data_IF_837970833449
#
_entry.id   IF_837970833449
#
_cell.length_a   1.000
_cell.length_b   1.000
_cell.length_c   1.000
_cell.angle_alpha   90.00
_cell.angle_beta   90.00
_cell.angle_gamma   90.00
#
_symmetry.space_group_name_H-M   'P 1'
#
loop_
_entity.id
_entity.type
_entity.pdbx_description
1 polymer ?
#
# COMPACT_ATOMS: atom_id res chain seq x y z
N UNK A 1 -14.13 -9.38 -10.00
CA UNK A 1 -13.27 -8.07 -9.02
C UNK A 1 -12.30 -9.01 -7.73
N UNK A 2 -11.11 -8.23 -7.94
CA UNK A 2 -10.77 -8.90 -6.41
C UNK A 2 -9.82 -7.70 -6.26
N UNK A 3 -9.70 -7.67 -4.90
CA UNK A 3 -9.06 -6.69 -3.84
C UNK A 3 -7.60 -7.63 -3.64
N UNK A 4 -6.22 -7.02 -3.47
CA UNK A 4 -5.38 -7.48 -3.06
C UNK A 4 -4.06 -5.86 -2.38
N UNK A 5 -2.97 -7.02 -1.62
CA UNK A 5 -2.01 -5.71 -1.45
C UNK A 5 -1.32 -6.51 -1.55
N UNK A 6 0.21 -6.31 -2.17
CA UNK A 6 1.41 -7.67 -2.69
C UNK A 6 2.57 -7.16 -1.83
N UNK A 7 2.51 -5.74 -0.87
CA UNK A 7 3.16 -5.85 0.47
C UNK A 7 2.86 -6.66 1.60
N UNK A 8 1.35 -7.37 1.83
CA UNK A 8 1.00 -8.05 2.41
C UNK A 8 0.67 -9.80 1.99
N UNK A 9 1.58 -10.05 0.71
CA UNK A 9 1.54 -11.46 0.85
C UNK A 9 2.81 -12.31 1.01
N UNK A 10 2.32 -12.82 2.59
CA UNK A 10 2.92 -12.83 3.57
C UNK A 10 2.87 -14.83 3.38
N UNK A 11 2.64 -15.31 2.74
CA UNK A 11 1.70 -16.45 2.39
C UNK A 11 3.03 -17.51 1.44
N UNK A 12 4.16 -17.17 0.94
CA UNK A 12 5.14 -17.45 -0.37
C UNK A 12 5.28 -18.94 0.38
N UNK A 13 5.49 -19.31 1.14
CA UNK A 13 5.73 -20.79 1.65
C UNK A 13 4.40 -21.75 1.62
N UNK A 14 3.56 -21.28 1.25
CA UNK A 14 2.47 -21.91 1.10
C UNK A 14 1.99 -22.07 -0.29
N UNK A 15 2.96 -21.26 -1.41
CA UNK A 15 2.66 -21.50 -2.88
C UNK A 15 2.23 -19.60 -2.95
N UNK A 16 1.57 -19.11 -2.21
CA UNK A 16 1.00 -17.49 -3.11
C UNK A 16 2.17 -16.94 -3.25
N UNK A 17 1.77 -16.29 -4.74
CA UNK A 17 2.95 -15.23 -5.68
C UNK A 17 2.02 -13.96 -5.79
N UNK A 18 2.86 -12.60 -5.22
CA UNK A 18 2.57 -11.48 -5.50
C UNK A 18 2.42 -10.85 -7.08
N UNK A 19 3.26 -11.98 -7.80
CA UNK A 19 3.09 -11.50 -9.48
C UNK A 19 0.92 -11.47 -10.09
N UNK A 20 0.28 -12.29 -9.11
CA UNK A 20 -1.01 -12.20 -9.17
C UNK A 20 -1.40 -10.60 -9.13
N UNK A 21 -1.42 -10.31 -8.62
CA UNK A 21 -1.65 -8.76 -8.19
C UNK A 21 -0.88 -7.67 -9.22
N UNK A 22 0.64 -8.15 -9.66
CA UNK A 22 1.50 -6.88 -9.98
C UNK A 22 1.18 -7.44 -11.57
N UNK A 23 0.57 -8.30 -12.08
CA UNK A 23 0.59 -8.72 -13.58
C UNK A 23 -0.80 -8.72 -13.68
N UNK A 24 -2.18 -8.14 -13.04
CA UNK A 24 -3.34 -8.57 -13.20
C UNK A 24 -4.09 -7.68 -13.94
N UNK A 25 -3.49 -6.79 -15.01
CA UNK A 25 -3.60 -6.23 -15.86
C UNK A 25 -3.40 -6.74 -16.80
N UNK A 26 -2.14 -7.34 -16.69
CA UNK A 26 -1.64 -8.25 -18.25
C UNK A 26 -2.96 -9.24 -18.36
N UNK A 27 -2.91 -9.84 -17.53
CA UNK A 27 -3.85 -10.96 -17.49
C UNK A 27 -5.75 -10.55 -18.14
N UNK A 28 -6.10 -9.60 -17.34
CA UNK A 28 -7.13 -9.01 -17.58
C UNK A 28 -6.87 -7.54 -18.34
N UNK A 29 -6.77 -7.45 -19.86
CA UNK A 29 -6.45 -6.23 -19.84
C UNK A 29 -7.88 -5.13 -20.00
N UNK A 30 -8.94 -5.73 -19.83
CA UNK A 30 -10.17 -5.19 -20.08
C UNK A 30 -10.58 -4.63 -18.54
N UNK A 31 -9.72 -5.12 -17.57
CA UNK A 31 -10.26 -4.67 -16.12
C UNK A 31 -9.91 -3.18 -15.69
N UNK A 32 -10.31 -2.77 -15.06
CA UNK A 32 -10.27 -1.32 -14.41
C UNK A 32 -9.48 -1.59 -12.99
N UNK A 33 -8.62 -0.90 -12.88
CA UNK A 33 -7.62 -0.28 -11.83
C UNK A 33 -8.08 0.67 -11.28
N UNK A 34 -8.20 0.56 -9.67
CA UNK A 34 -8.60 1.36 -8.40
C UNK A 34 -7.61 1.26 -7.44
N UNK A 35 -6.74 2.21 -7.85
CA UNK A 35 -6.26 2.59 -5.77
C UNK A 35 -6.48 3.01 -4.62
N UNK A 36 -6.23 2.33 -4.16
CA UNK A 36 -6.87 2.84 -3.00
C UNK A 36 -5.89 3.64 -1.69
N UNK A 37 -5.33 4.98 -1.75
CA UNK A 37 -3.88 5.59 -0.98
C UNK A 37 -4.55 5.86 0.15
N UNK A 38 -5.76 6.48 0.65
CA UNK A 38 -5.71 6.89 1.97
C UNK A 38 -6.20 5.34 3.08
N UNK A 39 -4.96 5.83 4.14
CA UNK A 39 -4.95 4.63 5.23
C UNK A 39 -5.86 5.76 6.20
N UNK A 40 -6.95 4.93 6.90
CA UNK A 40 -7.95 5.04 7.96
C UNK A 40 -7.94 4.82 9.19
N UNK A 41 -6.94 3.85 9.31
CA UNK A 41 -7.03 2.53 10.39
C UNK A 41 -5.87 3.85 11.27
N UNK A 42 -4.83 3.68 10.92
CA UNK A 42 -3.44 4.07 11.68
C UNK A 42 -3.26 5.21 11.29
N UNK A 43 -2.22 6.17 12.27
CA UNK A 43 -1.94 7.59 12.25
C UNK A 43 -0.58 7.26 11.50
N UNK A 44 -0.51 8.98 11.12
CA UNK A 44 0.91 9.27 10.43
C UNK A 44 2.03 8.46 10.66
N UNK A 45 2.64 8.73 12.39
CA UNK A 45 3.50 8.47 12.59
C UNK A 45 3.63 6.91 12.17
N UNK A 46 2.40 6.28 12.30
CA UNK A 46 2.87 4.70 12.11
C UNK A 46 2.72 4.17 10.68
N UNK A 47 1.90 4.96 9.76
CA UNK A 47 2.23 4.72 8.36
C UNK A 47 3.50 5.71 7.69
N UNK A 48 4.10 6.17 7.93
CA UNK A 48 5.82 7.02 8.06
C UNK A 48 6.50 6.09 8.02
N UNK A 49 6.30 5.42 9.64
CA UNK A 49 7.18 3.88 9.87
C UNK A 49 7.13 2.80 9.27
N UNK A 50 5.53 2.41 8.43
CA UNK A 50 5.61 1.10 7.62
C UNK A 50 6.16 1.89 6.51
N UNK A 51 6.00 2.78 5.96
CA UNK A 51 6.10 3.19 4.50
C UNK A 51 7.94 3.32 4.15
N UNK A 52 8.38 3.55 5.64
CA UNK A 52 10.42 3.74 5.19
C UNK A 52 10.44 2.41 5.08
N UNK A 53 9.93 0.90 6.22
CA UNK A 53 10.45 -0.20 5.99
C UNK A 53 10.21 -0.48 4.48
N UNK A 54 9.02 -0.98 3.95
CA UNK A 54 8.20 -1.29 2.87
C UNK A 54 8.97 -0.53 1.43
N UNK A 55 9.14 0.52 1.51
CA UNK A 55 10.16 0.92 0.41
C UNK A 55 11.23 0.63 0.05
N UNK A 56 12.26 -0.22 1.23
CA UNK A 56 13.38 -0.79 0.87
C UNK A 56 12.79 -2.64 0.01
N UNK A 57 11.62 -3.19 -0.15
CA UNK A 57 11.33 -4.26 -1.44
C UNK A 57 11.36 -3.77 -2.84
N UNK A 58 11.45 -4.60 -3.41
CA UNK A 58 12.30 -4.47 -4.88
C UNK A 58 11.14 -4.83 -5.67
N UNK A 59 9.97 -5.57 -5.15
CA UNK A 59 9.63 -6.35 -6.02
C UNK A 59 8.08 -5.95 -5.62
N UNK A 60 7.32 -4.71 -5.99
CA UNK A 60 5.98 -4.70 -5.52
C UNK A 60 5.62 -2.95 -6.65
N UNK A 61 4.21 -2.83 -6.26
CA UNK A 61 3.88 -1.67 -6.73
C UNK A 61 4.20 -0.19 -5.83
N UNK A 62 4.71 0.46 -6.42
CA UNK A 62 5.02 1.87 -5.91
C UNK A 62 3.70 2.47 -5.02
N UNK A 63 3.37 2.90 -4.02
CA UNK A 63 2.28 3.62 -3.20
C UNK A 63 2.68 4.01 -2.57
N UNK A 64 1.75 5.57 -2.70
CA UNK A 64 1.85 6.43 -2.01
C UNK A 64 0.80 6.37 -1.12
N UNK A 65 1.23 6.11 0.13
CA UNK A 65 -0.25 5.67 1.19
C UNK A 65 -0.30 6.70 2.22
N UNK A 66 -1.41 7.51 2.23
CA UNK A 66 -1.33 9.10 2.86
C UNK A 66 -2.24 8.32 4.63
N UNK A 67 -2.15 9.42 5.46
CA UNK A 67 -2.84 8.60 6.63
C UNK A 67 -4.24 9.56 6.71
N UNK A 68 -5.29 9.46 6.87
CA UNK A 68 -6.52 10.38 7.26
C UNK A 68 -7.32 9.61 8.43
N UNK A 69 -6.20 9.11 9.84
CA UNK A 69 -7.08 8.68 10.69
C UNK A 69 -7.90 9.84 11.27
N UNK A 70 -9.13 9.84 12.00
CA UNK A 70 -9.31 10.77 12.56
C UNK A 70 -8.75 11.05 13.81
N UNK A 71 -7.96 12.36 13.91
CA UNK A 71 -7.20 12.78 14.92
C UNK A 71 -6.11 13.58 14.88
N UNK A 72 -5.88 13.64 13.62
CA UNK A 72 -5.10 14.37 13.08
C UNK A 72 -5.13 15.83 13.12
N UNK A 73 -5.61 16.93 13.97
CA UNK A 73 -4.73 18.26 13.89
C UNK A 73 -4.19 18.88 13.21
N UNK A 74 -4.85 19.61 12.19
CA UNK A 74 -4.09 20.33 11.14
C UNK A 74 -2.77 21.21 11.51
N UNK A 75 -2.07 20.74 12.71
CA UNK A 75 -0.89 21.08 13.10
C UNK A 75 0.74 20.15 12.46
N UNK A 76 -0.04 18.89 12.38
CA UNK A 76 1.26 17.94 12.20
C UNK A 76 1.82 18.11 10.73
N UNK A 77 1.01 19.41 10.14
CA UNK A 77 1.42 19.56 8.62
C UNK A 77 2.89 19.97 8.26
N UNK A 78 3.61 20.34 9.33
CA UNK A 78 4.82 21.07 9.43
C UNK A 78 6.27 21.16 9.67
N UNK A 79 6.43 19.50 9.94
CA UNK A 79 7.68 18.68 9.95
C UNK A 79 7.71 18.13 8.77
N UNK A 80 8.32 18.87 7.83
CA UNK A 80 8.70 18.14 6.82
C UNK A 80 10.05 19.39 6.74
N UNK A 81 11.44 18.94 7.35
CA UNK A 81 13.10 19.13 7.14
C UNK A 81 12.92 18.38 6.46
#
# INVERSE_FOLDING_TARGET
MCVGDDDQAIYAFRGSNPAFILEFKQDYPSAQIVHLHANYRSHHTIVASADAIIKKNQHRYEKDVKSRARGENSSDAFLSI
#
